data_IF_357322685912
#
_entry.id   IF_357322685912
#
_cell.length_a   1.000
_cell.length_b   1.000
_cell.length_c   1.000
_cell.angle_alpha   90.00
_cell.angle_beta   90.00
_cell.angle_gamma   90.00
#
_symmetry.space_group_name_H-M   'P 1'
#
loop_
_entity.id
_entity.type
_entity.pdbx_description
1 polymer ?
#
# COMPACT_ATOMS: atom_id res chain seq x y z
N UNK A 1 -13.46 29.41 -10.31
CA UNK A 1 -13.20 28.07 -10.25
C UNK A 1 -12.96 27.53 -11.49
N UNK A 2 -11.59 26.73 -11.68
CA UNK A 2 -11.35 26.05 -12.64
C UNK A 2 -12.87 24.83 -12.85
N UNK A 3 -12.99 24.67 -14.02
CA UNK A 3 -14.06 23.34 -14.32
C UNK A 3 -13.38 22.03 -14.02
N UNK A 4 -14.34 21.54 -12.59
CA UNK A 4 -13.74 19.97 -12.65
C UNK A 4 -13.59 19.05 -14.10
N UNK A 5 -12.28 18.57 -14.58
CA UNK A 5 -11.50 17.82 -14.98
C UNK A 5 -11.16 16.29 -14.45
N UNK A 6 -12.46 15.14 -15.11
CA UNK A 6 -12.09 14.37 -13.94
C UNK A 6 -10.63 13.17 -14.49
N UNK A 7 -10.65 13.37 -15.58
CA UNK A 7 -8.92 12.98 -15.80
C UNK A 7 -7.65 13.36 -14.98
N UNK A 8 -7.74 14.28 -14.45
CA UNK A 8 -6.71 15.52 -13.42
C UNK A 8 -7.12 14.41 -12.15
N UNK A 9 -7.83 14.15 -12.06
CA UNK A 9 -8.41 13.62 -10.65
C UNK A 9 -7.31 12.11 -9.82
N UNK A 10 -6.83 11.57 -10.84
CA UNK A 10 -5.96 10.19 -10.66
C UNK A 10 -4.58 11.26 -10.40
N UNK A 11 -4.28 11.99 -11.30
CA UNK A 11 -2.55 12.38 -10.92
C UNK A 11 -2.62 13.33 -9.52
N UNK A 12 -3.85 14.19 -9.54
CA UNK A 12 -4.14 14.65 -8.12
C UNK A 12 -4.01 14.08 -7.27
N UNK A 13 -4.45 12.74 -7.54
CA UNK A 13 -4.74 11.80 -6.07
C UNK A 13 -3.56 11.49 -5.66
N UNK A 14 -2.81 10.90 -6.54
CA UNK A 14 -1.22 9.90 -6.55
C UNK A 14 -0.07 10.92 -6.35
N UNK A 15 -0.41 12.32 -6.87
CA UNK A 15 0.84 13.32 -6.38
C UNK A 15 0.74 13.92 -5.13
N UNK A 16 -0.67 14.03 -4.25
CA UNK A 16 -1.00 14.55 -3.30
C UNK A 16 -0.88 13.11 -2.16
N UNK A 17 -0.92 12.16 -2.68
CA UNK A 17 -0.66 10.68 -1.74
C UNK A 17 1.00 11.01 -1.78
N UNK A 18 1.53 11.08 -3.06
CA UNK A 18 3.07 10.95 -2.83
C UNK A 18 3.79 11.81 -1.92
N UNK A 19 3.30 13.35 -2.23
CA UNK A 19 4.05 14.33 -1.80
C UNK A 19 4.04 14.70 -0.26
N UNK A 20 2.75 13.68 0.35
CA UNK A 20 2.50 13.47 1.93
C UNK A 20 3.46 13.08 2.22
N UNK A 21 3.74 11.54 1.97
CA UNK A 21 4.51 10.51 1.85
C UNK A 21 5.97 11.18 2.34
N UNK A 22 6.03 11.60 1.21
CA UNK A 22 7.75 12.11 0.95
C UNK A 22 7.96 13.42 2.01
N UNK A 23 7.26 14.16 2.72
CA UNK A 23 7.47 14.84 3.38
C UNK A 23 7.81 14.25 4.79
N UNK A 24 6.82 13.49 4.98
CA UNK A 24 6.74 12.40 6.51
C UNK A 24 7.82 11.53 6.60
N UNK A 25 8.60 11.28 5.26
CA UNK A 25 9.53 9.94 5.42
C UNK A 25 10.86 11.14 5.73
N UNK A 26 10.97 12.41 4.85
CA UNK A 26 11.86 13.83 5.17
C UNK A 26 11.99 13.60 7.06
N UNK A 27 11.09 13.96 7.43
CA UNK A 27 10.95 14.55 8.92
C UNK A 27 11.40 13.31 9.84
N UNK A 28 11.15 11.73 9.68
CA UNK A 28 11.09 10.33 10.39
C UNK A 28 12.72 9.87 9.95
N UNK A 29 13.60 10.53 8.92
CA UNK A 29 14.56 9.74 8.26
C UNK A 29 15.39 10.25 9.15
N UNK A 30 15.83 11.41 9.96
CA UNK A 30 16.83 11.71 11.11
C UNK A 30 16.64 10.26 12.41
N UNK A 31 15.59 9.67 12.56
CA UNK A 31 14.86 8.92 13.58
C UNK A 31 15.55 7.54 12.80
N UNK A 32 16.78 7.18 11.78
CA UNK A 32 16.28 6.34 11.41
C UNK A 32 15.75 5.60 10.50
N UNK A 33 14.34 5.81 10.40
CA UNK A 33 13.08 5.24 9.74
C UNK A 33 13.28 5.63 8.24
N UNK A 34 13.28 4.52 7.46
CA UNK A 34 12.91 5.02 5.83
C UNK A 34 11.43 4.36 5.80
N UNK A 35 10.91 4.92 5.12
CA UNK A 35 9.56 4.58 4.09
C UNK A 35 8.94 3.57 4.64
N UNK A 36 9.88 2.31 4.14
CA UNK A 36 9.31 1.09 4.42
C UNK A 36 9.26 0.19 5.76
N UNK A 37 10.13 0.72 6.74
CA UNK A 37 10.17 0.61 8.14
C UNK A 37 9.09 1.25 9.40
N UNK A 38 8.76 2.76 8.72
CA UNK A 38 8.06 3.41 9.49
C UNK A 38 6.56 3.21 9.00
N UNK A 39 6.17 3.04 7.66
CA UNK A 39 5.19 2.33 7.08
C UNK A 39 4.45 1.04 7.78
N UNK A 40 5.80 0.22 7.86
CA UNK A 40 5.41 -0.83 8.84
C UNK A 40 5.12 -1.23 9.77
N UNK A 41 5.51 -0.69 10.65
CA UNK A 41 5.42 -0.06 12.41
C UNK A 41 4.04 0.52 12.47
N UNK A 42 3.39 1.25 11.44
CA UNK A 42 2.29 2.09 12.00
C UNK A 42 1.61 1.01 11.24
N UNK A 43 1.51 0.40 10.32
CA UNK A 43 0.53 -0.60 10.51
C UNK A 43 0.15 -2.03 11.29
N UNK A 44 1.27 -2.62 11.78
CA UNK A 44 0.97 -2.96 12.97
C UNK A 44 0.35 -2.72 14.17
N UNK A 45 0.79 -1.55 14.41
CA UNK A 45 0.23 -0.98 15.20
C UNK A 45 -1.55 -0.30 15.06
N UNK A 46 -1.44 0.06 14.08
CA UNK A 46 -3.40 -0.05 13.87
C UNK A 46 -3.86 -1.17 14.14
N UNK A 47 -3.04 -2.31 13.43
CA UNK A 47 -3.83 -3.69 13.73
C UNK A 47 -4.25 -4.28 15.13
N UNK A 48 -3.74 -3.51 16.20
CA UNK A 48 -3.66 -3.79 17.53
C UNK A 48 -3.43 -5.16 17.32
N UNK A 49 -3.24 -5.90 16.98
CA UNK A 49 -2.77 -7.92 16.74
C UNK A 49 -1.49 -7.84 16.21
N UNK A 50 -0.88 -8.89 16.32
CA UNK A 50 0.17 -9.68 15.48
C UNK A 50 -0.32 -9.97 13.74
N UNK A 51 0.45 -9.87 12.87
CA UNK A 51 -0.18 -10.34 11.78
C UNK A 51 1.20 -11.27 11.06
N UNK A 52 0.67 -12.05 10.16
CA UNK A 52 1.01 -12.70 9.47
C UNK A 52 2.15 -12.10 8.41
N UNK A 53 3.35 -12.44 7.89
CA UNK A 53 4.26 -11.54 6.82
C UNK A 53 3.43 -10.82 5.84
N UNK A 54 2.58 -12.32 5.44
CA UNK A 54 1.62 -12.04 4.25
C UNK A 54 0.73 -11.05 4.67
N UNK A 55 -0.17 -10.67 5.19
CA UNK A 55 -0.93 -9.74 5.59
C UNK A 55 -0.66 -8.60 5.98
N UNK A 56 0.53 -8.54 6.51
CA UNK A 56 1.34 -7.19 6.52
C UNK A 56 2.07 -6.44 5.17
N UNK A 57 2.28 -7.27 4.16
CA UNK A 57 2.18 -7.33 2.64
C UNK A 57 1.42 -6.71 2.08
N UNK A 58 0.26 -7.24 2.43
CA UNK A 58 -0.59 -6.97 1.95
C UNK A 58 -1.28 -5.64 2.15
N UNK A 59 -0.91 -5.14 3.18
CA UNK A 59 -1.63 -3.77 4.42
C UNK A 59 -0.23 -3.00 3.55
N UNK A 60 0.89 -3.29 3.44
CA UNK A 60 1.75 -2.37 2.96
C UNK A 60 1.90 -1.92 1.50
N UNK A 61 0.92 -2.85 1.04
CA UNK A 61 1.07 -2.98 -0.69
C UNK A 61 2.23 -3.21 -1.37
N UNK A 62 3.42 -4.11 -0.78
CA UNK A 62 4.50 -4.95 -1.07
C UNK A 62 4.52 -5.67 -1.27
N UNK A 63 5.64 -6.41 -2.12
CA UNK A 63 6.13 -7.71 -2.48
C UNK A 63 6.56 -8.49 -1.16
N UNK A 64 6.24 -9.49 -0.67
CA UNK A 64 6.96 -10.22 0.33
C UNK A 64 8.34 -10.78 0.65
N UNK A 65 9.07 -10.76 -0.57
CA UNK A 65 10.84 -10.76 -0.50
C UNK A 65 10.77 -9.01 -0.06
N UNK A 66 10.80 -8.19 -0.43
CA UNK A 66 10.91 -6.88 -0.14
C UNK A 66 9.82 -6.25 1.59
N UNK A 67 9.26 -7.02 1.72
CA UNK A 67 8.80 -6.83 3.33
C UNK A 67 9.38 -7.92 3.98
N UNK A 68 9.96 -8.97 3.27
CA UNK A 68 11.10 -9.72 4.32
C UNK A 68 12.27 -8.85 4.74
N UNK A 69 12.99 -7.98 4.00
CA UNK A 69 14.16 -7.09 4.19
C UNK A 69 14.48 -6.20 5.19
N UNK A 70 12.54 -5.65 5.29
CA UNK A 70 12.45 -4.47 5.60
C UNK A 70 12.24 -4.92 7.39
N UNK A 71 11.31 -6.36 7.39
CA UNK A 71 11.55 -7.18 8.57
C UNK A 71 12.77 -7.28 9.54
N UNK A 72 13.72 -7.79 8.78
CA UNK A 72 14.82 -8.30 9.16
C UNK A 72 15.39 -7.04 9.55
N UNK A 73 15.60 -5.95 9.65
CA UNK A 73 16.19 -4.89 10.00
C UNK A 73 15.25 -4.03 10.65
N UNK A 74 13.99 -4.33 10.81
CA UNK A 74 13.45 -3.77 12.04
C UNK A 74 13.72 -4.64 13.19
N UNK A 75 13.42 -5.64 13.08
CA UNK A 75 13.95 -6.97 13.98
C UNK A 75 15.18 -6.56 14.56
N UNK A 76 16.53 -6.24 13.63
CA UNK A 76 17.58 -6.03 14.02
C UNK A 76 17.69 -4.76 15.01
N UNK A 77 17.03 -3.71 14.72
CA UNK A 77 16.75 -2.77 15.64
C UNK A 77 16.00 -2.73 17.10
N UNK A 78 15.45 -3.88 17.09
CA UNK A 78 15.05 -4.03 18.36
C UNK A 78 13.51 -4.01 18.57
N UNK A 79 12.75 -3.49 17.54
CA UNK A 79 11.39 -2.83 17.57
C UNK A 79 10.34 -4.20 16.96
N UNK A 80 10.22 -5.19 16.33
CA UNK A 80 9.83 -5.96 15.83
C UNK A 80 10.30 -7.49 16.75
N UNK A 81 9.20 -8.27 16.72
CA UNK A 81 9.87 -9.78 16.61
C UNK A 81 9.12 -10.66 16.15
N UNK A 82 9.86 -12.28 15.36
CA UNK A 82 8.87 -12.67 14.69
C UNK A 82 8.70 -14.37 15.21
N UNK A 83 7.45 -14.71 15.65
CA UNK A 83 7.32 -16.22 16.64
C UNK A 83 6.67 -16.93 15.33
N UNK A 84 6.46 -18.09 15.88
CA UNK A 84 6.08 -18.99 14.90
C UNK A 84 5.17 -19.24 15.15
N UNK A 85 3.44 -18.91 14.40
CA UNK A 85 1.76 -18.96 14.53
C UNK A 85 1.61 -20.35 15.36
N UNK A 86 0.59 -20.09 16.57
CA UNK A 86 0.56 -21.35 17.32
C UNK A 86 -0.54 -22.50 16.56
N UNK A 87 -0.96 -21.61 15.51
CA UNK A 87 -2.08 -22.58 14.59
C UNK A 87 -1.22 -23.32 13.23
N UNK A 88 -0.07 -22.47 12.85
CA UNK A 88 0.28 -23.04 11.82
C UNK A 88 1.91 -22.51 11.71
N UNK A 89 2.80 -23.45 12.22
CA UNK A 89 4.22 -23.32 12.63
C UNK A 89 5.06 -22.88 11.02
N UNK A 90 4.18 -23.11 9.71
CA UNK A 90 4.68 -22.46 8.40
C UNK A 90 4.38 -20.73 8.86
N UNK A 91 3.94 -20.24 9.10
CA UNK A 91 3.24 -19.38 8.95
C UNK A 91 4.33 -18.43 10.05
N UNK A 92 5.07 -17.10 9.70
CA UNK A 92 5.43 -16.62 11.02
C UNK A 92 4.66 -15.06 11.26
N UNK A 93 4.33 -14.73 12.93
CA UNK A 93 3.62 -13.92 13.12
C UNK A 93 4.40 -13.14 13.13
N UNK A 94 4.53 -11.23 13.19
CA UNK A 94 5.15 -10.33 13.58
C UNK A 94 4.43 -9.69 14.37
N UNK A 95 5.19 -9.71 15.79
CA UNK A 95 4.48 -8.74 16.95
C UNK A 95 5.63 -7.44 16.78
N UNK A 96 5.08 -6.49 17.08
CA UNK A 96 5.73 -5.54 18.28
C UNK A 96 6.47 -5.84 19.15
N UNK A 97 7.57 -5.16 19.73
CA UNK A 97 8.13 -5.14 20.88
C UNK A 97 7.77 -3.60 21.73
N UNK A 98 7.97 -3.98 23.28
CA UNK A 98 7.39 -3.44 24.07
C UNK A 98 7.98 -1.86 23.85
N UNK A 99 9.56 -1.94 23.64
CA UNK A 99 10.36 -0.52 23.59
C UNK A 99 10.00 0.09 21.87
N UNK A 100 9.32 -0.40 21.13
CA UNK A 100 8.83 0.28 19.77
C UNK A 100 7.62 1.18 20.40
N UNK A 101 7.33 0.86 21.40
CA UNK A 101 6.30 2.57 22.38
C UNK A 101 7.07 3.82 21.60
N UNK A 102 8.34 4.22 21.89
CA UNK A 102 8.81 4.72 21.17
C UNK A 102 8.95 5.89 20.36
N UNK A 103 9.39 5.00 19.53
CA UNK A 103 9.43 4.76 18.40
C UNK A 103 8.07 5.42 17.79
N UNK A 104 7.12 4.54 17.86
CA UNK A 104 5.24 4.45 17.69
C UNK A 104 5.40 5.92 18.09
N UNK A 105 5.39 6.71 19.42
CA UNK A 105 5.30 7.98 19.74
C UNK A 105 5.89 8.86 18.38
N UNK A 106 6.86 8.77 18.22
CA UNK A 106 7.37 9.75 17.20
C UNK A 106 7.01 9.63 16.12
N UNK A 107 6.62 8.26 15.81
CA UNK A 107 5.83 8.32 14.10
C UNK A 107 4.88 9.02 14.42
N UNK A 108 3.99 8.99 15.21
CA UNK A 108 1.84 9.37 15.13
C UNK A 108 2.24 10.78 15.38
N UNK A 109 2.99 11.39 16.27
CA UNK A 109 3.23 12.89 16.62
C UNK A 109 3.73 13.49 15.40
N UNK A 110 4.40 13.08 14.70
CA UNK A 110 5.38 13.80 13.79
C UNK A 110 4.30 13.42 12.38
N UNK A 111 3.69 12.56 11.95
CA UNK A 111 2.77 12.33 10.93
C UNK A 111 1.18 13.45 12.18
N UNK A 112 0.93 13.96 12.84
CA UNK A 112 0.18 14.41 13.79
C UNK A 112 0.20 15.99 13.03
N UNK A 113 1.75 16.35 13.75
CA UNK A 113 2.18 17.62 13.24
C UNK A 113 2.36 18.06 11.81
N UNK A 114 2.56 17.13 10.74
CA UNK A 114 2.40 16.97 9.30
C UNK A 114 1.04 17.12 8.83
N UNK A 115 0.24 16.61 9.65
CA UNK A 115 -1.41 16.57 9.20
C UNK A 115 -1.60 18.05 9.53
N UNK A 116 -1.47 18.69 10.71
CA UNK A 116 -2.12 20.12 11.39
C UNK A 116 -1.61 20.97 9.99
N UNK A 117 -0.21 20.80 9.88
CA UNK A 117 0.23 22.03 8.95
C UNK A 117 -0.08 21.98 7.67
N UNK A 118 -0.23 20.92 6.82
CA UNK A 118 -0.98 20.62 5.66
C UNK A 118 -2.19 20.62 5.48
N UNK A 119 -3.61 20.62 6.55
CA UNK A 119 -4.57 20.77 6.73
C UNK A 119 -5.12 21.97 7.26
N UNK A 120 -4.22 22.98 7.88
CA UNK A 120 -4.55 24.38 8.41
C UNK A 120 -5.66 25.55 8.01
N UNK A 121 -5.27 25.74 6.18
CA UNK A 121 -5.79 26.50 5.66
C UNK A 121 -6.97 26.16 4.79
N UNK A 122 -7.45 24.89 5.31
CA UNK A 122 -8.36 24.15 4.41
C UNK A 122 -10.14 24.22 5.74
N UNK A 123 -11.22 24.52 4.91
CA UNK A 123 -12.46 24.44 6.39
C UNK A 123 -13.03 22.51 6.09
N UNK A 124 -12.91 22.96 7.91
CA UNK A 124 -13.57 21.48 8.02
C UNK A 124 -14.60 20.56 7.46
N UNK A 125 -15.52 21.47 6.80
CA UNK A 125 -16.61 20.88 5.87
C UNK A 125 -16.20 20.81 4.65
N UNK A 126 -15.33 21.17 3.75
CA UNK A 126 -14.31 20.33 2.55
C UNK A 126 -13.71 19.60 2.72
N UNK A 127 -12.71 19.10 3.96
CA UNK A 127 -12.02 17.72 3.87
C UNK A 127 -13.46 17.26 4.64
N UNK A 128 -14.34 17.04 5.00
CA UNK A 128 -15.28 16.14 5.54
C UNK A 128 -16.13 16.17 4.04
N UNK A 129 -16.13 16.61 3.41
CA UNK A 129 -17.06 16.39 1.41
C UNK A 129 -15.49 15.42 0.68
N UNK A 130 -14.49 16.13 1.19
CA UNK A 130 -13.14 15.09 0.39
C UNK A 130 -12.84 13.80 1.15
N UNK A 131 -13.13 13.47 1.96
CA UNK A 131 -13.03 12.20 2.60
C UNK A 131 -14.36 11.41 2.55
N UNK A 132 -15.27 12.01 2.25
CA UNK A 132 -16.61 10.85 1.78
C UNK A 132 -16.56 10.94 0.40
N UNK A 133 -16.17 11.82 -0.75
CA UNK A 133 -15.50 11.58 -1.82
C UNK A 133 -14.47 10.49 -2.24
N UNK A 134 -13.55 10.55 -1.39
CA UNK A 134 -12.73 9.33 -1.48
C UNK A 134 -12.95 8.36 -1.24
N UNK A 135 -13.43 7.69 0.24
CA UNK A 135 -14.19 6.64 0.77
C UNK A 135 -14.98 5.79 -0.14
N UNK A 136 -15.86 6.96 -1.21
CA UNK A 136 -17.06 6.15 -2.39
C UNK A 136 -15.88 5.82 -3.91
N UNK A 137 -14.98 6.57 -3.69
CA UNK A 137 -14.15 6.22 -5.09
C UNK A 137 -13.37 4.69 -4.56
N UNK A 138 -12.92 4.48 -3.54
CA UNK A 138 -12.19 3.89 -2.76
C UNK A 138 -13.09 2.07 -2.50
N UNK A 139 -14.60 2.48 -2.35
CA UNK A 139 -15.46 1.28 -2.49
C UNK A 139 -15.41 1.18 -3.65
N UNK A 140 -15.80 1.81 -4.83
CA UNK A 140 -16.15 1.31 -6.11
C UNK A 140 -14.89 0.80 -6.74
N UNK A 141 -13.75 1.12 -6.35
CA UNK A 141 -12.10 0.66 -6.69
C UNK A 141 -12.24 -1.18 -6.57
N UNK A 142 -12.63 -1.39 -5.10
CA UNK A 142 -12.76 -2.74 -4.31
C UNK A 142 -13.86 -3.75 -5.51
N UNK A 143 -14.75 -2.78 -6.07
CA UNK A 143 -15.85 -3.94 -6.55
C UNK A 143 -15.37 -3.51 -8.07
N UNK A 144 -14.61 -2.89 -8.95
CA UNK A 144 -13.75 -3.00 -10.51
C UNK A 144 -12.95 -3.76 -10.77
N UNK A 145 -12.23 -4.27 -9.37
CA UNK A 145 -11.15 -4.84 -9.38
C UNK A 145 -11.96 -6.45 -9.62
N UNK A 146 -12.57 -6.49 -9.07
CA UNK A 146 -13.51 -8.19 -9.08
C UNK A 146 -13.81 -8.34 -10.90
N UNK A 147 -14.39 -7.50 -11.63
CA UNK A 147 -15.16 -7.63 -12.52
C UNK A 147 -13.91 -7.38 -13.78
N UNK A 148 -13.26 -6.72 -13.77
CA UNK A 148 -11.67 -6.15 -14.87
C UNK A 148 -10.95 -6.80 -15.45
N UNK A 149 -10.73 -8.08 -15.23
CA UNK A 149 -9.80 -9.02 -15.61
C UNK A 149 -10.18 -10.37 -16.52
N UNK A 150 -10.77 -10.41 -17.45
CA UNK A 150 -11.62 -11.39 -18.57
C UNK A 150 -12.33 -10.96 -19.34
N UNK A 151 -11.67 -9.94 -19.94
CA UNK A 151 -12.06 -10.88 -21.61
C UNK A 151 -11.43 -9.47 -22.68
N UNK A 152 -9.96 -10.24 -22.85
CA UNK A 152 -9.41 -9.88 -23.89
C UNK A 152 -9.35 -11.37 -25.30
N UNK A 153 -10.45 -11.33 -25.58
CA UNK A 153 -11.00 -12.79 -26.19
C UNK A 153 -9.39 -12.25 -27.74
N UNK A 154 -8.62 -13.02 -27.16
CA UNK A 154 -7.56 -13.33 -28.74
C UNK A 154 -8.48 -13.27 -30.20
N UNK A 155 -7.67 -12.61 -31.30
CA UNK A 155 -8.37 -12.74 -32.61
C UNK A 155 -8.20 -14.54 -33.03
N UNK A 156 -8.70 -14.83 -33.26
CA UNK A 156 -8.82 -16.07 -33.96
C UNK A 156 -8.25 -16.02 -35.19
N UNK A 157 -7.11 -16.23 -35.24
CA UNK A 157 -6.77 -16.20 -37.03
C UNK A 157 -6.59 -17.60 -37.33
N UNK A 158 -8.17 -18.02 -38.34
CA UNK A 158 -8.47 -18.95 -39.65
C UNK A 158 -7.11 -18.91 -40.45
N UNK A 159 -6.17 -20.45 -39.93
CA UNK A 159 -4.73 -20.38 -41.13
C UNK A 159 -5.31 -21.46 -41.78
N UNK A 160 -6.12 -21.10 -43.20
CA UNK A 160 -5.97 -21.81 -44.29
C UNK A 160 -4.93 -22.55 -44.65
N UNK A 161 -4.71 -23.84 -44.45
CA UNK A 161 -3.92 -24.99 -44.79
C UNK A 161 -3.99 -24.86 -46.81
N UNK A 162 -2.85 -24.56 -47.58
CA UNK A 162 -3.18 -25.11 -48.53
C UNK A 162 -2.78 -26.64 -49.39
N UNK A 163 -3.43 -26.77 -49.99
CA UNK A 163 -3.51 -28.64 -50.64
C UNK A 163 -2.27 -28.51 -51.33
N UNK A 164 -1.24 -29.27 -51.16
CA UNK A 164 -0.28 -30.22 -51.67
C UNK A 164 -0.91 -31.10 -53.11
N UNK A 165 -0.82 -30.54 -54.15
CA UNK A 165 -0.94 -31.00 -54.99
C UNK A 165 0.02 -32.11 -55.89
N UNK A 166 -0.21 -33.28 -55.81
CA UNK A 166 0.50 -34.47 -56.48
C UNK A 166 0.95 -34.13 -57.68
N UNK A 167 2.07 -34.17 -58.38
CA UNK A 167 2.53 -34.44 -59.65
C UNK A 167 3.17 -35.91 -59.89
N UNK A 168 1.94 -36.76 -60.33
CA UNK A 168 2.78 -37.66 -61.29
C UNK A 168 3.71 -37.84 -62.30
N UNK A 169 5.06 -38.28 -62.21
CA UNK A 169 5.68 -39.31 -63.00
C UNK A 169 6.70 -40.46 -62.25
#
# INVERSE_FOLDING_TARGET
>A
MTPFDPEKLGILLTGTARDWRNKLDRRLRPLGLSQGKWTTLAHLADAGAPLTQRQLAELVGIEGPTLAGILDRLQSDGWIERKESASDRRCKMVHLRRNSAVILDQIFSTAQMLRHELLADIPPADLQTCMSVLTRIRQKADLVTVNGIGQTAAPKTNGAKPKRTKRAH
#
